data_IF_627701374542
#
_entry.id   IF_627701374542
#
_cell.length_a   1.000
_cell.length_b   1.000
_cell.length_c   1.000
_cell.angle_alpha   90.00
_cell.angle_beta   90.00
_cell.angle_gamma   90.00
#
_symmetry.space_group_name_H-M   'P 1'
#
loop_
_entity.id
_entity.type
_entity.pdbx_description
1 polymer ?
#
# COMPACT_ATOMS: atom_id res chain seq x y z
N UNK A 1 -11.43 26.25 -11.10
CA UNK A 1 -11.50 24.85 -10.91
C UNK A 1 -11.02 24.44 -9.52
N UNK A 2 -11.44 25.46 -8.52
CA UNK A 2 -11.42 24.63 -7.26
C UNK A 2 -12.78 25.88 -6.66
N UNK A 3 -13.44 25.47 -6.89
CA UNK A 3 -15.43 26.02 -6.24
C UNK A 3 -15.42 25.50 -4.69
N UNK A 4 -14.70 24.25 -4.18
CA UNK A 4 -14.35 23.78 -2.81
C UNK A 4 -13.57 24.56 -1.98
N UNK A 5 -12.57 25.36 -2.50
CA UNK A 5 -11.84 25.60 -2.03
C UNK A 5 -12.35 27.51 -1.67
N UNK A 6 -13.76 27.73 -2.58
CA UNK A 6 -14.39 28.95 -2.26
C UNK A 6 -14.81 28.62 -0.80
N UNK A 7 -15.74 27.60 -0.56
CA UNK A 7 -16.33 26.92 1.01
C UNK A 7 -15.75 27.42 1.82
N UNK A 8 -16.03 27.87 3.03
CA UNK A 8 -15.43 27.99 4.14
C UNK A 8 -15.19 26.17 4.81
N UNK A 9 -13.92 26.49 5.67
CA UNK A 9 -13.18 25.27 5.83
C UNK A 9 -13.81 24.29 6.60
N UNK A 10 -15.00 24.88 7.73
CA UNK A 10 -16.29 24.76 8.46
C UNK A 10 -17.14 23.75 7.78
N UNK A 11 -17.32 24.65 6.69
CA UNK A 11 -18.28 23.81 5.76
C UNK A 11 -17.89 22.31 4.86
N UNK A 12 -16.81 22.50 4.30
CA UNK A 12 -16.07 21.63 3.87
C UNK A 12 -15.60 20.36 4.88
N UNK A 13 -15.50 20.49 5.57
CA UNK A 13 -15.21 19.50 6.95
C UNK A 13 -16.70 18.80 7.25
N UNK A 14 -17.63 20.03 7.14
CA UNK A 14 -19.19 19.01 8.13
C UNK A 14 -19.50 18.26 6.54
N UNK A 15 -19.18 18.38 5.77
CA UNK A 15 -19.68 17.80 4.17
C UNK A 15 -18.79 16.48 3.98
N UNK A 16 -17.42 16.49 4.16
CA UNK A 16 -16.48 15.03 4.57
C UNK A 16 -16.59 14.43 5.70
N UNK A 17 -17.89 15.19 6.72
CA UNK A 17 -17.83 14.53 8.13
C UNK A 17 -18.94 13.07 7.61
N UNK A 18 -19.85 13.95 6.55
CA UNK A 18 -21.40 13.18 6.34
C UNK A 18 -20.78 11.81 5.07
N UNK A 19 -19.89 12.59 4.32
CA UNK A 19 -18.96 11.37 3.61
C UNK A 19 -18.44 10.50 4.02
N UNK A 20 -17.66 10.84 5.29
CA UNK A 20 -17.20 9.93 6.26
C UNK A 20 -17.29 8.99 7.01
N UNK A 21 -18.95 9.38 7.13
CA UNK A 21 -20.04 8.56 7.61
C UNK A 21 -20.60 7.48 7.24
N UNK A 22 -20.85 8.12 5.44
CA UNK A 22 -21.33 7.14 4.69
C UNK A 22 -20.50 6.04 4.14
N UNK A 23 -19.29 6.81 3.88
CA UNK A 23 -17.88 5.27 4.06
C UNK A 23 -17.72 4.88 4.75
N UNK A 24 -17.84 4.86 5.99
CA UNK A 24 -17.89 3.84 7.25
C UNK A 24 -19.14 2.92 7.14
N UNK A 25 -20.01 3.43 6.62
CA UNK A 25 -21.34 2.29 6.59
C UNK A 25 -20.96 1.38 5.59
N UNK A 26 -20.59 1.85 4.28
CA UNK A 26 -19.96 1.36 3.15
C UNK A 26 -19.18 0.13 3.96
N UNK A 27 -18.10 0.90 4.31
CA UNK A 27 -16.82 -0.50 5.22
C UNK A 27 -17.78 -1.46 6.41
N UNK A 28 -18.45 -1.13 6.83
CA UNK A 28 -19.11 -1.64 7.81
C UNK A 28 -20.02 -2.75 7.11
N UNK A 29 -20.52 -2.83 5.90
CA UNK A 29 -21.33 -3.37 4.74
C UNK A 29 -20.67 -4.13 4.00
N UNK A 30 -18.98 -3.61 3.62
CA UNK A 30 -18.11 -4.36 3.13
C UNK A 30 -17.19 -5.60 3.78
N UNK A 31 -16.98 -5.25 5.12
CA UNK A 31 -16.79 -6.48 6.23
C UNK A 31 -18.12 -7.47 6.75
N UNK A 32 -18.88 -7.26 6.55
CA UNK A 32 -19.82 -8.30 6.54
C UNK A 32 -20.28 -8.92 5.39
N UNK A 33 -20.01 -8.36 3.97
CA UNK A 33 -20.46 -8.98 2.98
C UNK A 33 -19.39 -9.78 2.56
N UNK A 34 -17.88 -9.41 2.89
CA UNK A 34 -17.06 -10.04 2.41
C UNK A 34 -16.08 -10.89 3.25
N UNK A 35 -16.83 -11.02 4.53
CA UNK A 35 -16.37 -11.86 5.29
C UNK A 35 -16.79 -13.31 5.38
N UNK A 36 -15.77 -14.26 5.73
CA UNK A 36 -15.61 -15.84 5.52
C UNK A 36 -17.59 -16.29 6.20
N UNK A 37 -17.23 -16.09 7.38
CA UNK A 37 -17.81 -16.46 8.21
C UNK A 37 -18.88 -15.20 8.54
N UNK A 38 -20.18 -15.90 7.91
CA UNK A 38 -21.43 -15.20 7.87
C UNK A 38 -21.52 -14.44 9.59
N UNK A 39 -21.80 -12.82 9.74
CA UNK A 39 -21.60 -12.34 10.90
C UNK A 39 -22.95 -12.72 11.33
N UNK A 40 -23.69 -12.82 12.52
CA UNK A 40 -25.26 -12.67 13.29
C UNK A 40 -25.72 -11.86 13.11
N UNK A 41 -25.51 -10.66 12.76
CA UNK A 41 -26.82 -9.64 12.35
C UNK A 41 -25.68 -8.23 11.36
N UNK A 42 -26.23 -8.05 10.26
CA UNK A 42 -26.05 -6.48 10.08
C UNK A 42 -27.26 -5.97 9.56
N UNK A 43 -27.37 -4.67 9.28
CA UNK A 43 -28.45 -3.76 9.11
C UNK A 43 -28.49 -3.41 7.31
N UNK A 44 -27.26 -4.10 6.92
CA UNK A 44 -26.64 -3.72 5.61
C UNK A 44 -26.92 -4.86 4.51
N UNK A 45 -27.47 -6.29 5.38
CA UNK A 45 -27.54 -7.78 4.80
C UNK A 45 -29.11 -7.70 3.99
N UNK A 46 -29.41 -8.39 3.01
CA UNK A 46 -30.41 -8.41 2.43
C UNK A 46 -30.92 -9.65 2.63
N UNK A 47 -29.94 -10.68 3.51
CA UNK A 47 -30.95 -11.87 4.70
C UNK A 47 -31.65 -11.57 5.11
N UNK A 48 -33.01 -11.38 4.72
CA UNK A 48 -34.55 -11.89 5.44
C UNK A 48 -34.95 -11.12 6.43
N UNK A 49 -33.69 -10.92 7.48
CA UNK A 49 -33.93 -9.99 8.63
C UNK A 49 -34.16 -8.40 8.97
N UNK A 50 -34.55 -7.64 7.45
CA UNK A 50 -35.09 -6.66 7.82
C UNK A 50 -36.36 -6.49 8.23
N UNK A 51 -37.60 -7.17 7.94
CA UNK A 51 -38.32 -6.97 8.91
C UNK A 51 -38.99 -6.51 10.14
N UNK A 52 -38.14 -6.46 11.12
CA UNK A 52 -37.81 -5.83 12.02
C UNK A 52 -36.93 -4.37 12.24
N UNK A 53 -36.99 -3.75 10.96
CA UNK A 53 -35.67 -2.49 11.38
C UNK A 53 -36.64 -1.59 11.08
N UNK A 54 -36.24 -0.21 11.67
CA UNK A 54 -36.68 0.72 11.32
C UNK A 54 -35.70 1.45 10.45
N UNK A 55 -37.02 2.75 9.59
CA UNK A 55 -35.95 3.69 8.99
C UNK A 55 -34.58 4.40 9.50
N UNK A 56 -34.75 4.71 10.49
CA UNK A 56 -34.11 5.57 11.79
C UNK A 56 -32.67 4.43 11.61
N UNK A 57 -32.94 3.24 11.82
CA UNK A 57 -31.46 2.30 12.06
C UNK A 57 -30.62 1.84 10.81
N UNK A 58 -31.05 2.75 9.95
CA UNK A 58 -30.13 3.12 8.55
C UNK A 58 -29.25 3.96 8.27
N UNK A 59 -29.55 5.12 9.78
CA UNK A 59 -28.64 6.13 9.65
C UNK A 59 -27.36 5.90 10.38
N UNK A 60 -26.05 6.43 9.64
CA UNK A 60 -24.73 6.49 9.82
C UNK A 60 -24.71 6.97 11.56
N UNK A 61 -24.02 6.65 12.20
CA UNK A 61 -23.62 6.26 13.28
C UNK A 61 -25.02 6.41 14.73
N UNK A 62 -25.67 6.75 14.19
CA UNK A 62 -27.39 7.07 15.12
C UNK A 62 -28.10 5.89 15.36
N UNK A 63 -28.21 4.81 13.55
CA UNK A 63 -28.50 3.84 13.36
C UNK A 63 -28.48 2.54 14.85
N UNK A 64 -26.94 2.36 14.72
CA UNK A 64 -26.41 1.61 15.80
C UNK A 64 -26.60 1.97 17.15
N UNK A 65 -26.46 3.66 17.73
CA UNK A 65 -26.98 3.89 18.70
C UNK A 65 -28.44 3.11 19.37
N UNK A 66 -30.05 3.67 18.15
CA UNK A 66 -30.86 2.77 18.33
C UNK A 66 -30.78 1.62 18.37
N UNK A 67 -30.25 0.76 17.64
CA UNK A 67 -30.08 -0.44 17.32
C UNK A 67 -29.65 -1.62 18.87
N UNK A 68 -29.28 -0.53 19.49
CA UNK A 68 -28.97 -1.11 21.10
C UNK A 68 -30.05 -1.30 21.94
N UNK A 69 -31.27 -1.17 21.75
CA UNK A 69 -32.87 -2.09 21.75
C UNK A 69 -33.09 -3.58 21.70
N UNK A 70 -32.04 -3.73 20.92
CA UNK A 70 -31.98 -5.17 20.38
C UNK A 70 -30.92 -6.08 21.16
N UNK A 71 -30.11 -5.63 22.27
CA UNK A 71 -28.99 -6.21 22.67
C UNK A 71 -29.53 -7.15 22.99
N UNK A 72 -30.53 -7.64 23.96
CA UNK A 72 -31.02 -8.44 24.69
C UNK A 72 -31.03 -9.70 23.54
N UNK A 73 -31.49 -9.72 22.34
CA UNK A 73 -31.54 -10.78 21.33
C UNK A 73 -30.01 -10.80 20.67
N UNK A 74 -29.13 -9.86 20.11
CA UNK A 74 -28.17 -10.06 19.10
C UNK A 74 -27.05 -9.96 20.48
N UNK A 75 -26.86 -9.88 21.74
CA UNK A 75 -25.65 -9.81 22.48
C UNK A 75 -25.25 -8.39 22.92
N UNK A 76 -24.42 -8.81 23.84
CA UNK A 76 -23.99 -7.14 24.79
C UNK A 76 -22.92 -6.65 23.84
N UNK A 77 -23.47 -5.45 23.70
CA UNK A 77 -21.97 -4.51 22.71
C UNK A 77 -22.15 -4.77 21.53
N UNK A 78 -23.23 -5.72 20.80
CA UNK A 78 -22.65 -5.83 19.12
C UNK A 78 -22.57 -4.81 18.41
N UNK A 79 -23.44 -3.22 18.66
CA UNK A 79 -23.13 -2.22 17.90
C UNK A 79 -22.32 -1.32 17.92
N UNK A 80 -22.02 -1.43 19.27
CA UNK A 80 -20.50 -0.54 19.43
C UNK A 80 -19.34 -0.18 18.59
N UNK A 81 -18.58 -2.03 18.03
CA UNK A 81 -18.13 -2.14 16.94
C UNK A 81 -18.51 -1.23 15.84
N UNK A 82 -19.20 -1.51 14.72
CA UNK A 82 -19.81 -1.01 13.57
C UNK A 82 -19.97 0.75 14.27
N UNK A 83 -20.38 1.08 15.13
CA UNK A 83 -20.84 2.47 15.36
C UNK A 83 -19.46 3.34 15.38
N UNK A 84 -18.23 2.48 16.45
CA UNK A 84 -17.42 2.99 16.12
C UNK A 84 -16.34 3.14 14.76
N UNK A 85 -16.97 1.93 14.20
CA UNK A 85 -16.29 2.26 12.57
C UNK A 85 -16.77 3.58 11.88
N UNK A 86 -17.84 3.33 12.08
CA UNK A 86 -18.49 5.17 11.13
C UNK A 86 -18.25 6.76 11.96
N UNK A 87 -17.48 6.09 12.98
CA UNK A 87 -17.46 7.52 14.32
C UNK A 87 -15.85 7.48 13.36
N UNK A 88 -15.26 6.62 13.58
CA UNK A 88 -13.44 6.58 13.26
C UNK A 88 -13.31 7.22 11.29
N UNK A 89 -14.50 6.48 10.47
CA UNK A 89 -15.01 7.54 9.22
C UNK A 89 -14.85 8.71 9.12
N UNK A 90 -16.53 8.96 10.07
CA UNK A 90 -16.75 10.60 9.80
C UNK A 90 -16.10 11.39 10.16
N UNK A 91 -14.74 11.16 11.28
CA UNK A 91 -13.74 12.32 11.94
C UNK A 91 -12.73 11.98 10.74
N UNK A 92 -11.94 10.61 10.87
CA UNK A 92 -10.91 10.70 9.92
C UNK A 92 -10.79 11.75 8.71
N UNK A 93 -11.89 11.34 8.01
CA UNK A 93 -11.70 12.40 6.32
C UNK A 93 -11.37 13.32 6.91
N UNK A 94 -12.63 14.22 7.65
CA UNK A 94 -11.88 15.52 7.63
C UNK A 94 -10.53 16.12 8.25
N UNK A 95 -10.76 14.74 9.39
CA UNK A 95 -9.15 15.18 9.70
C UNK A 95 -7.89 14.97 8.73
N UNK A 96 -8.34 13.75 7.65
CA UNK A 96 -6.54 13.67 6.59
C UNK A 96 -6.98 14.73 5.55
N UNK A 97 -8.35 14.88 6.04
CA UNK A 97 -8.52 16.41 5.10
C UNK A 97 -7.71 17.70 4.99
N UNK A 98 -8.12 17.59 6.36
CA UNK A 98 -7.29 19.02 7.11
C UNK A 98 -6.07 18.86 7.32
N UNK A 99 -5.15 17.53 7.40
CA UNK A 99 -3.79 17.07 7.54
C UNK A 99 -3.31 17.33 6.13
N UNK A 100 -4.10 17.23 5.08
CA UNK A 100 -3.26 16.78 3.55
C UNK A 100 -3.66 17.84 3.34
N UNK A 101 -4.74 18.53 2.94
CA UNK A 101 -5.08 19.80 2.16
C UNK A 101 -5.11 20.79 2.78
N UNK A 102 -5.49 21.17 3.86
CA UNK A 102 -5.17 22.63 4.77
C UNK A 102 -3.99 22.85 5.00
N UNK A 103 -3.39 21.89 6.22
CA UNK A 103 -2.38 21.86 6.95
C UNK A 103 -1.09 21.75 6.36
N UNK A 104 -0.82 21.45 4.69
CA UNK A 104 -0.51 20.60 3.73
C UNK A 104 0.85 19.70 4.23
N UNK A 105 0.49 18.83 5.09
CA UNK A 105 1.49 18.36 5.95
C UNK A 105 2.33 16.95 4.94
N UNK A 106 1.94 16.94 3.65
CA UNK A 106 2.99 15.89 3.42
C UNK A 106 4.09 16.90 2.73
N UNK A 107 3.83 18.04 2.41
CA UNK A 107 4.73 19.22 1.75
C UNK A 107 5.81 19.34 3.33
N UNK A 108 6.81 19.16 3.00
CA UNK A 108 7.30 19.54 4.26
C UNK A 108 8.14 20.40 4.00
N UNK A 109 9.22 21.41 4.58
CA UNK A 109 10.13 22.27 4.34
C UNK A 109 10.76 22.57 3.13
N UNK A 110 10.88 23.43 2.20
CA UNK A 110 11.50 22.90 1.17
C UNK A 110 11.02 22.54 0.01
N UNK A 111 9.74 21.90 -0.37
CA UNK A 111 9.15 21.95 -1.56
C UNK A 111 8.28 23.23 -1.87
N UNK A 112 7.81 23.07 -3.10
CA UNK A 112 7.16 23.67 -3.86
C UNK A 112 5.58 23.55 -3.80
N UNK A 113 4.58 24.25 -3.34
CA UNK A 113 3.47 24.28 -2.66
C UNK A 113 2.74 23.86 -4.22
N UNK A 114 1.88 22.37 -3.83
CA UNK A 114 1.02 22.49 -5.31
C UNK A 114 -0.12 23.00 -5.12
N UNK A 115 -0.39 22.61 -6.75
CA UNK A 115 -1.65 23.52 -6.67
C UNK A 115 -2.96 22.62 -6.02
N UNK A 116 -4.45 23.11 -5.50
CA UNK A 116 -5.69 22.35 -5.28
C UNK A 116 -6.08 21.04 -5.40
N UNK A 117 -5.36 21.06 -6.66
CA UNK A 117 -6.05 20.35 -7.53
C UNK A 117 -5.17 18.53 -7.70
N UNK A 118 -3.61 18.61 -7.29
CA UNK A 118 -2.73 18.18 -6.52
C UNK A 118 -2.97 17.18 -5.29
N UNK A 119 -3.27 18.36 -4.36
CA UNK A 119 -3.46 17.93 -3.41
C UNK A 119 -4.94 17.39 -3.50
N UNK A 120 -5.89 17.72 -3.74
CA UNK A 120 -7.36 16.76 -3.89
C UNK A 120 -7.17 15.13 -4.45
N UNK A 121 -6.21 15.14 -5.58
CA UNK A 121 -5.94 13.65 -5.83
C UNK A 121 -4.87 13.05 -4.95
N UNK A 122 -4.10 13.43 -4.13
CA UNK A 122 -3.42 13.15 -2.55
C UNK A 122 -4.56 12.37 -2.14
N UNK A 123 -5.45 13.28 -1.38
CA UNK A 123 -6.32 12.95 -0.31
C UNK A 123 -7.29 12.35 -0.78
N UNK A 124 -8.25 11.53 -2.38
CA UNK A 124 -8.63 11.04 -2.93
C UNK A 124 -8.19 9.59 -2.92
N UNK A 125 -7.15 9.46 -3.17
CA UNK A 125 -6.19 8.36 -3.05
C UNK A 125 -5.84 8.11 -1.39
N UNK A 126 -5.66 8.76 -0.70
CA UNK A 126 -5.42 8.23 0.42
C UNK A 126 -6.55 7.96 1.65
N UNK A 127 -7.56 8.20 1.15
CA UNK A 127 -8.91 8.12 1.72
C UNK A 127 -9.83 6.57 1.17
N UNK A 128 -9.04 6.60 -0.19
CA UNK A 128 -9.62 5.12 -0.54
C UNK A 128 -8.65 4.07 0.00
N UNK A 129 -7.27 4.16 0.00
CA UNK A 129 -6.22 3.19 0.83
C UNK A 129 -6.53 3.25 2.20
N UNK A 130 -7.10 4.28 3.24
CA UNK A 130 -7.58 3.89 4.63
C UNK A 130 -8.89 3.21 4.71
N UNK A 131 -10.10 3.11 3.78
CA UNK A 131 -10.98 2.63 3.34
C UNK A 131 -10.73 0.87 2.98
N UNK A 132 -10.09 0.58 2.43
CA UNK A 132 -9.33 -0.48 1.98
C UNK A 132 -8.68 -1.19 3.01
N UNK A 133 -7.56 -0.49 3.68
CA UNK A 133 -7.24 -1.01 5.25
C UNK A 133 -7.87 -0.94 6.61
N UNK A 134 -8.85 -0.45 6.62
CA UNK A 134 -10.04 -0.44 7.62
C UNK A 134 -10.68 -1.69 7.18
N UNK A 135 -11.56 -1.89 6.29
CA UNK A 135 -12.39 -3.20 5.78
C UNK A 135 -11.04 -4.56 6.03
N UNK A 136 -9.70 -4.33 5.75
CA UNK A 136 -9.23 -5.46 5.69
C UNK A 136 -8.29 -5.67 7.04
N UNK A 137 -8.32 -4.71 8.09
CA UNK A 137 -7.92 -5.04 9.28
C UNK A 137 -9.32 -5.24 10.18
N UNK A 138 -10.32 -5.06 9.71
CA UNK A 138 -11.53 -5.87 10.28
C UNK A 138 -11.84 -7.20 10.47
N UNK A 139 -11.37 -7.18 9.23
CA UNK A 139 -11.71 -8.96 8.89
C UNK A 139 -10.72 -9.54 9.38
N UNK A 140 -9.53 -9.46 9.23
CA UNK A 140 -7.98 -9.99 9.96
C UNK A 140 -8.10 -9.71 11.35
N UNK A 141 -8.92 -9.00 12.48
CA UNK A 141 -9.12 -8.88 13.59
C UNK A 141 -9.87 -10.02 13.99
N UNK A 142 -10.87 -10.47 12.69
CA UNK A 142 -11.83 -11.39 13.45
C UNK A 142 -11.77 -13.00 12.87
N UNK A 143 -11.30 -12.78 11.63
CA UNK A 143 -11.03 -14.00 10.92
C UNK A 143 -9.44 -14.45 10.77
N UNK A 144 -8.72 -13.86 11.70
CA UNK A 144 -6.81 -13.97 11.11
C UNK A 144 -6.71 -14.49 9.59
N UNK A 145 -7.71 -14.03 8.49
CA UNK A 145 -7.67 -14.21 7.08
C UNK A 145 -7.42 -12.68 6.66
N UNK A 146 -6.50 -12.50 5.45
CA UNK A 146 -7.15 -11.06 4.65
C UNK A 146 -8.09 -11.45 3.45
N UNK A 147 -9.15 -11.63 2.51
CA UNK A 147 -9.46 -12.18 1.69
C UNK A 147 -9.08 -11.36 0.28
N UNK A 148 -9.05 -11.92 -0.63
CA UNK A 148 -8.82 -11.43 -2.30
C UNK A 148 -9.43 -10.40 -2.68
N UNK A 149 -10.88 -10.39 -2.51
CA UNK A 149 -11.95 -10.11 -2.43
C UNK A 149 -11.89 -8.27 -2.14
N UNK A 150 -10.87 -8.04 -0.83
CA UNK A 150 -10.42 -6.64 -0.67
C UNK A 150 -9.25 -6.64 -1.55
N UNK A 151 -8.29 -7.29 -1.43
CA UNK A 151 -7.05 -7.10 -1.93
C UNK A 151 -6.64 -6.56 -3.45
N UNK A 152 -7.60 -7.90 -4.40
CA UNK A 152 -7.41 -7.57 -5.76
C UNK A 152 -8.18 -6.47 -6.30
N UNK A 153 -9.38 -6.14 -5.62
CA UNK A 153 -9.95 -4.81 -6.09
C UNK A 153 -9.16 -3.22 -5.52
N UNK A 154 -8.64 -3.69 -4.56
CA UNK A 154 -7.51 -2.06 -3.92
C UNK A 154 -6.28 -2.29 -5.06
N UNK A 155 -5.76 -3.13 -5.22
CA UNK A 155 -4.30 -3.16 -5.77
C UNK A 155 -4.60 -2.86 -7.15
N UNK A 156 -6.04 -3.32 -7.90
CA UNK A 156 -6.47 -2.75 -9.65
C UNK A 156 -7.01 -1.42 -9.58
N UNK A 157 -7.49 -0.46 -8.38
CA UNK A 157 -7.53 0.64 -7.98
C UNK A 157 -6.79 1.64 -7.92
N UNK A 158 -5.96 0.86 -6.90
CA UNK A 158 -4.45 1.55 -6.85
C UNK A 158 -3.64 1.91 -8.25
N UNK A 159 -3.60 0.93 -9.12
CA UNK A 159 -2.93 1.00 -10.66
C UNK A 159 -3.75 1.81 -11.45
N UNK A 160 -5.46 1.53 -11.32
CA UNK A 160 -6.06 2.63 -12.23
C UNK A 160 -5.56 4.05 -11.85
N UNK A 161 -5.72 4.93 -10.30
CA UNK A 161 -5.76 5.57 -9.64
C UNK A 161 -4.11 6.68 -10.60
N UNK A 162 -3.13 5.21 -10.35
CA UNK A 162 -1.84 5.70 -10.92
C UNK A 162 -1.56 6.16 -12.14
N UNK A 163 -2.30 5.56 -13.26
CA UNK A 163 -2.63 5.54 -14.44
C UNK A 163 -3.08 6.97 -14.65
N UNK A 164 -4.03 7.28 -13.91
CA UNK A 164 -5.02 8.52 -14.28
C UNK A 164 -4.72 9.90 -12.89
N UNK A 165 -4.20 9.27 -12.61
CA UNK A 165 -3.66 10.59 -11.34
C UNK A 165 -2.38 10.87 -11.12
N UNK A 166 -1.22 10.96 -11.89
CA UNK A 166 -0.11 10.68 -11.82
C UNK A 166 0.59 11.41 -10.34
N UNK A 167 -0.14 12.80 -9.98
CA UNK A 167 0.57 13.58 -9.31
C UNK A 167 -0.26 12.97 -8.01
N UNK A 168 -0.82 12.33 -7.87
CA UNK A 168 -0.86 11.50 -6.14
C UNK A 168 -0.05 10.28 -5.79
N UNK A 169 0.96 10.32 -6.06
CA UNK A 169 2.19 9.87 -5.23
C UNK A 169 2.78 11.01 -4.05
N UNK A 170 3.11 9.75 -3.30
CA UNK A 170 4.05 10.36 -1.89
C UNK A 170 4.81 11.78 -2.95
N UNK A 171 4.89 12.85 -2.46
CA UNK A 171 5.58 14.02 -2.64
C UNK A 171 7.21 13.76 -2.23
N UNK A 172 8.30 13.74 -3.11
CA UNK A 172 9.72 13.83 -2.66
C UNK A 172 10.22 14.75 -2.81
N UNK A 173 11.39 15.79 -1.89
CA UNK A 173 12.12 16.87 -1.91
C UNK A 173 12.67 16.24 -3.33
N UNK A 174 13.90 17.74 -4.01
CA UNK A 174 14.45 17.34 -5.18
C UNK A 174 15.62 16.28 -4.78
N UNK A 175 16.23 15.35 -5.14
CA UNK A 175 17.57 14.98 -5.11
C UNK A 175 18.66 16.01 -4.68
N UNK A 176 19.09 15.77 -3.49
CA UNK A 176 20.03 16.69 -3.33
C UNK A 176 21.51 16.53 -3.75
N UNK A 177 21.50 17.85 -4.47
CA UNK A 177 23.08 17.41 -5.61
C UNK A 177 24.20 17.20 -4.51
N UNK A 178 24.79 16.52 -3.41
CA UNK A 178 25.73 16.10 -2.95
C UNK A 178 25.48 14.33 -3.50
N UNK A 179 24.75 14.04 -3.94
CA UNK A 179 24.69 12.35 -3.87
C UNK A 179 24.71 12.49 -5.56
N UNK A 180 24.08 13.60 -6.67
CA UNK A 180 24.44 13.73 -8.07
C UNK A 180 26.51 13.75 -8.13
N UNK A 181 26.64 14.39 -7.41
CA UNK A 181 28.49 14.43 -7.19
C UNK A 181 29.16 13.13 -6.67
N UNK A 182 28.17 12.86 -5.98
CA UNK A 182 29.03 11.49 -5.32
C UNK A 182 28.76 10.22 -6.59
N UNK A 183 27.63 10.34 -7.21
CA UNK A 183 27.20 9.15 -8.23
C UNK A 183 28.01 9.49 -9.34
N UNK A 184 28.82 10.97 -9.85
CA UNK A 184 29.20 11.43 -10.73
C UNK A 184 30.53 11.50 -10.54
N UNK A 185 31.13 10.10 -9.97
CA UNK A 185 32.67 10.15 -9.85
C UNK A 185 33.07 9.83 -11.16
N UNK A 186 32.96 10.38 -12.54
CA UNK A 186 33.36 9.55 -13.82
C UNK A 186 33.26 10.60 -14.84
N UNK A 187 33.14 11.98 -14.73
CA UNK A 187 33.22 12.68 -16.11
C UNK A 187 34.22 14.09 -15.09
N UNK A 188 35.49 14.21 -15.80
CA UNK A 188 36.13 15.41 -16.06
C UNK A 188 36.49 16.49 -15.04
N UNK A 189 37.58 16.83 -14.33
CA UNK A 189 38.32 17.97 -14.02
C UNK A 189 39.96 17.64 -14.67
N UNK A 190 39.96 17.05 -15.29
CA UNK A 190 41.71 17.17 -16.64
C UNK A 190 40.99 17.31 -17.95
N UNK A 191 41.30 18.56 -18.38
CA UNK A 191 41.85 18.70 -19.74
C UNK A 191 40.53 19.31 -20.76
N UNK A 192 39.81 20.29 -20.37
CA UNK A 192 39.04 20.93 -21.26
C UNK A 192 39.77 22.26 -21.42
N UNK A 193 40.18 23.02 -22.48
CA UNK A 193 40.28 24.20 -22.83
C UNK A 193 39.43 25.47 -21.92
N UNK A 194 40.48 26.33 -22.05
CA UNK A 194 39.70 27.68 -21.10
C UNK A 194 38.84 28.18 -21.92
N UNK A 195 38.16 27.79 -22.90
CA UNK A 195 37.43 28.96 -23.66
C UNK A 195 36.12 27.94 -23.18
N UNK A 196 35.82 26.93 -22.18
CA UNK A 196 34.59 25.83 -22.16
C UNK A 196 34.23 25.93 -20.84
N UNK A 197 34.72 26.80 -20.29
CA UNK A 197 34.64 27.37 -18.56
C UNK A 197 33.55 28.12 -18.67
N UNK A 198 32.07 27.35 -19.23
CA UNK A 198 31.03 28.17 -19.17
C UNK A 198 30.46 27.64 -17.62
N UNK A 199 30.62 28.61 -16.68
CA UNK A 199 30.69 28.95 -15.06
C UNK A 199 29.59 27.48 -15.02
N UNK A 200 29.66 26.59 -14.20
CA UNK A 200 28.41 25.85 -13.50
C UNK A 200 27.86 26.78 -12.34
N UNK A 201 27.07 28.27 -12.55
CA UNK A 201 26.93 28.53 -11.45
C UNK A 201 25.47 27.92 -10.57
N UNK A 202 25.89 27.53 -9.42
CA UNK A 202 24.86 26.87 -8.69
C UNK A 202 23.51 27.41 -8.49
N UNK A 203 23.48 28.91 -8.80
CA UNK A 203 22.31 30.14 -8.63
C UNK A 203 21.46 29.47 -10.04
N UNK A 204 22.19 29.28 -11.24
CA UNK A 204 21.21 29.05 -11.91
C UNK A 204 20.43 27.82 -12.91
N UNK A 205 20.87 26.61 -11.71
CA UNK A 205 19.97 25.74 -12.04
C UNK A 205 18.89 25.69 -10.82
N UNK A 206 18.41 26.98 -10.01
CA UNK A 206 17.51 27.19 -9.45
C UNK A 206 16.41 28.44 -10.22
N UNK A 207 16.97 28.80 -11.76
CA UNK A 207 16.43 29.30 -12.37
C UNK A 207 15.84 29.57 -13.86
N UNK A 208 15.99 28.12 -14.33
CA UNK A 208 15.18 27.78 -15.44
C UNK A 208 14.08 27.08 -15.24
N UNK A 209 13.09 28.32 -15.68
CA UNK A 209 11.72 27.70 -15.30
C UNK A 209 11.29 27.12 -16.96
N UNK A 210 11.80 26.71 -17.43
CA UNK A 210 11.05 26.15 -18.93
C UNK A 210 11.06 24.77 -19.46
N UNK A 211 11.76 24.31 -18.51
CA UNK A 211 10.77 22.35 -19.01
C UNK A 211 10.26 22.01 -17.26
N UNK A 212 9.22 22.42 -17.39
CA UNK A 212 8.38 21.87 -16.35
C UNK A 212 7.42 20.74 -16.36
N UNK A 213 7.56 19.37 -15.51
CA UNK A 213 7.43 18.37 -15.76
C UNK A 213 7.81 17.33 -14.78
N UNK A 214 7.58 17.11 -14.04
CA UNK A 214 7.41 15.91 -13.17
C UNK A 214 8.74 14.70 -12.74
N UNK A 215 9.86 15.29 -12.62
CA UNK A 215 10.61 14.82 -12.38
C UNK A 215 11.73 15.19 -11.23
N UNK A 216 11.08 15.51 -10.00
CA UNK A 216 11.31 15.41 -8.56
C UNK A 216 10.68 15.98 -7.14
N UNK A 217 9.37 16.00 -8.04
CA UNK A 217 8.39 16.11 -6.82
C UNK A 217 7.13 15.09 -5.94
N UNK A 218 7.40 14.11 -7.18
CA UNK A 218 6.86 13.14 -6.62
C UNK A 218 7.31 11.32 -6.56
N UNK A 219 6.98 10.86 -5.36
CA UNK A 219 7.61 9.09 -5.75
C UNK A 219 7.63 8.67 -6.96
N UNK A 220 8.87 8.34 -7.56
CA UNK A 220 9.04 6.98 -8.46
C UNK A 220 9.89 6.00 -8.29
N UNK A 221 9.41 5.20 -9.51
CA UNK A 221 10.03 4.09 -9.50
C UNK A 221 12.29 4.45 -8.98
N UNK A 222 12.46 5.37 -9.65
CA UNK A 222 14.19 5.66 -9.36
C UNK A 222 14.33 6.55 -8.42
N UNK A 223 13.26 6.93 -7.60
CA UNK A 223 13.80 8.22 -6.26
C UNK A 223 14.32 7.53 -5.69
N UNK A 224 15.56 8.06 -5.00
CA UNK A 224 15.88 9.22 -4.97
C UNK A 224 16.56 9.72 -6.51
N UNK A 225 16.62 8.74 -7.27
CA UNK A 225 17.50 9.55 -8.70
C UNK A 225 16.87 9.85 -9.51
N UNK A 226 17.38 10.51 -11.00
CA UNK A 226 16.44 10.89 -12.30
C UNK A 226 16.06 10.02 -12.73
N UNK A 227 14.77 10.16 -13.24
CA UNK A 227 14.46 8.86 -14.01
C UNK A 227 14.90 8.63 -15.44
N UNK A 228 15.12 7.59 -15.56
CA UNK A 228 16.22 6.91 -16.69
C UNK A 228 15.05 6.31 -17.90
N UNK A 229 15.76 7.34 -18.98
CA UNK A 229 15.49 7.94 -20.20
C UNK A 229 14.74 6.10 -21.01
N UNK A 230 15.42 4.94 -20.20
CA UNK A 230 15.57 3.87 -20.64
C UNK A 230 13.75 3.45 -20.71
N UNK A 231 13.68 3.55 -19.07
CA UNK A 231 12.32 3.16 -18.82
C UNK A 231 11.00 4.35 -18.72
N UNK A 232 11.64 4.89 -19.74
CA UNK A 232 9.82 5.78 -20.66
C UNK A 232 9.30 5.21 -21.34
N UNK A 233 8.47 6.00 -21.50
CA UNK A 233 7.14 5.15 -22.50
C UNK A 233 8.10 5.50 -24.38
N UNK A 234 6.78 4.99 -25.02
CA UNK A 234 7.53 5.09 -26.81
C UNK A 234 8.09 5.89 -26.54
N UNK A 235 9.69 5.39 -27.71
CA UNK A 235 9.97 4.44 -27.98
C UNK A 235 11.03 3.19 -27.34
N UNK A 236 10.84 3.37 -25.76
CA UNK A 236 11.55 2.71 -25.01
C UNK A 236 10.60 1.32 -24.55
N UNK A 237 11.53 -0.09 -25.27
CA UNK A 237 10.45 -1.02 -24.24
C UNK A 237 10.85 -1.88 -23.42
N UNK A 238 11.92 -1.29 -22.67
CA UNK A 238 12.53 -1.56 -21.37
C UNK A 238 11.50 -1.68 -19.84
N UNK A 239 11.09 -0.47 -20.15
CA UNK A 239 9.61 -0.01 -19.22
C UNK A 239 8.45 -0.82 -19.22
N UNK A 240 8.15 -0.93 -20.37
CA UNK A 240 6.77 -1.97 -20.78
C UNK A 240 6.80 -3.09 -20.10
N UNK A 241 8.40 -4.26 -20.77
CA UNK A 241 9.16 -5.37 -20.19
C UNK A 241 8.13 -5.54 -18.09
N UNK A 242 9.22 -4.32 -18.20
CA UNK A 242 8.86 -4.47 -16.31
C UNK A 242 7.96 -4.43 -16.13
N UNK A 243 7.15 -3.30 -16.48
CA UNK A 243 5.65 -3.47 -16.23
C UNK A 243 4.53 -4.62 -16.61
N UNK A 244 5.35 -5.59 -17.32
CA UNK A 244 4.06 -6.52 -17.92
C UNK A 244 4.74 -7.67 -17.24
N UNK A 245 5.81 -7.67 -16.62
CA UNK A 245 6.49 -8.48 -15.86
C UNK A 245 6.09 -8.27 -14.45
N UNK A 246 5.97 -7.49 -14.37
CA UNK A 246 5.21 -6.87 -12.51
C UNK A 246 3.62 -7.56 -13.06
N UNK A 247 2.96 -7.41 -13.36
CA UNK A 247 1.84 -7.65 -13.76
C UNK A 247 1.52 -9.21 -14.24
N UNK A 248 2.24 -9.60 -14.72
CA UNK A 248 2.19 -10.90 -15.05
C UNK A 248 3.14 -12.28 -13.78
N UNK A 249 3.45 -11.55 -13.01
CA UNK A 249 4.12 -12.01 -11.87
C UNK A 249 2.82 -11.97 -10.79
N UNK A 250 2.43 -10.71 -10.61
CA UNK A 250 1.09 -10.52 -9.54
C UNK A 250 0.07 -11.73 -9.92
N UNK A 251 -0.35 -11.37 -11.52
CA UNK A 251 -1.33 -12.43 -11.79
C UNK A 251 -0.95 -14.05 -11.75
N UNK A 252 0.10 -14.74 -12.03
CA UNK A 252 0.92 -15.76 -11.53
C UNK A 252 0.76 -15.57 -9.95
N UNK A 253 0.87 -15.13 -9.13
CA UNK A 253 0.83 -14.64 -7.78
C UNK A 253 -0.83 -15.52 -7.05
N UNK A 254 -1.87 -15.01 -7.91
CA UNK A 254 -2.62 -15.02 -7.10
C UNK A 254 -3.21 -16.39 -7.87
N UNK A 255 -2.46 -17.22 -8.53
CA UNK A 255 -3.32 -18.70 -9.16
C UNK A 255 -3.03 -19.84 -7.61
N UNK A 256 -3.75 -20.39 -7.64
CA UNK A 256 -4.28 -21.70 -6.52
C UNK A 256 -2.85 -22.48 -6.69
N UNK A 257 -1.73 -22.05 -6.14
CA UNK A 257 -0.75 -22.81 -6.31
C UNK A 257 -0.76 -23.71 -5.09
N UNK A 258 -1.36 -24.60 -4.77
CA UNK A 258 -1.25 -26.38 -4.19
C UNK A 258 -0.33 -27.33 -4.73
N UNK A 259 0.66 -27.44 -4.11
CA UNK A 259 2.08 -28.29 -4.29
C UNK A 259 1.85 -29.92 -3.62
N UNK A 260 1.45 -30.65 -4.36
CA UNK A 260 1.33 -31.97 -3.62
C UNK A 260 2.07 -33.04 -4.12
N UNK A 261 3.45 -33.04 -3.01
CA UNK A 261 4.95 -33.59 -3.38
C UNK A 261 4.97 -35.23 -2.89
N UNK A 262 3.90 -35.48 -2.13
CA UNK A 262 3.76 -37.24 -1.62
C UNK A 262 3.91 -37.67 -2.54
N UNK A 263 3.60 -38.35 -4.01
CA UNK A 263 4.08 -39.07 -5.28
C UNK A 263 4.94 -38.74 -5.92
N UNK A 264 5.95 -38.20 -5.95
CA UNK A 264 7.11 -37.15 -6.47
C UNK A 264 7.20 -36.37 -7.37
N UNK A 265 7.64 -35.62 -7.51
CA UNK A 265 7.71 -34.06 -8.68
C UNK A 265 7.33 -34.13 -9.89
N UNK A 266 7.55 -35.39 -10.29
CA UNK A 266 6.54 -35.06 -11.87
C UNK A 266 5.27 -35.26 -11.73
N UNK A 267 4.72 -35.95 -10.32
CA UNK A 267 3.04 -36.04 -10.77
C UNK A 267 2.51 -35.18 -9.82
N UNK A 268 3.34 -34.37 -8.80
CA UNK A 268 3.00 -32.82 -8.79
C UNK A 268 3.05 -31.73 -9.64
N UNK A 269 4.05 -31.94 -10.40
CA UNK A 269 3.97 -30.53 -11.73
C UNK A 269 2.91 -31.12 -12.54
N UNK A 270 2.48 -32.29 -13.03
CA UNK A 270 1.12 -32.45 -13.82
C UNK A 270 -0.47 -32.28 -13.23
N UNK A 271 -0.37 -32.24 -12.10
CA UNK A 271 -1.28 -32.14 -11.12
C UNK A 271 -1.43 -30.57 -10.84
N UNK A 272 -0.72 -30.03 -10.65
CA UNK A 272 -0.07 -28.12 -10.62
C UNK A 272 -0.74 -27.97 -12.42
N UNK A 273 -0.47 -28.52 -13.09
CA UNK A 273 -0.79 -27.99 -14.71
C UNK A 273 -2.39 -28.28 -15.01
N UNK A 274 -3.05 -29.30 -14.72
CA UNK A 274 -4.05 -30.09 -14.81
C UNK A 274 -5.09 -29.11 -14.32
N UNK A 275 -4.80 -28.68 -12.74
CA UNK A 275 -5.67 -27.67 -11.97
C UNK A 275 -5.51 -26.61 -12.30
N UNK A 276 -4.36 -26.35 -12.87
CA UNK A 276 -4.50 -24.92 -13.37
C UNK A 276 -5.15 -25.06 -14.55
N UNK A 277 -5.12 -25.50 -15.74
CA UNK A 277 -6.31 -25.70 -16.62
C UNK A 277 -7.46 -25.74 -16.52
N UNK A 278 -8.09 -26.45 -15.38
CA UNK A 278 -9.12 -27.23 -15.17
C UNK A 278 -10.18 -25.77 -14.49
N UNK A 279 -10.00 -25.08 -13.33
CA UNK A 279 -10.20 -24.21 -12.50
C UNK A 279 -10.55 -23.14 -13.14
N UNK A 280 -12.07 -22.63 -13.02
CA UNK A 280 -12.80 -21.39 -13.37
C UNK A 280 -12.16 -20.20 -13.10
N UNK A 281 -11.22 -20.09 -11.81
CA UNK A 281 -10.59 -18.84 -11.06
C UNK A 281 -9.73 -18.35 -12.37
N UNK A 282 -8.54 -19.92 -12.73
CA UNK A 282 -7.81 -19.16 -13.84
C UNK A 282 -8.48 -18.92 -14.99
N UNK A 283 -9.27 -18.99 -15.45
CA UNK A 283 -10.01 -18.39 -16.72
C UNK A 283 -10.07 -16.76 -16.74
N UNK A 284 -10.71 -16.60 -15.45
CA UNK A 284 -11.19 -15.52 -14.57
C UNK A 284 -9.87 -14.27 -14.75
N UNK A 285 -8.55 -15.28 -13.87
CA UNK A 285 -7.39 -14.14 -13.97
C UNK A 285 -6.41 -14.32 -15.23
N UNK A 286 -6.84 -15.23 -16.34
CA UNK A 286 -5.67 -14.67 -17.55
C UNK A 286 -6.42 -13.86 -18.14
N UNK A 287 -8.12 -13.75 -18.35
CA UNK A 287 -8.73 -12.92 -19.23
C UNK A 287 -8.31 -11.21 -18.31
N UNK A 288 -8.10 -10.66 -17.25
CA UNK A 288 -7.41 -9.65 -16.55
C UNK A 288 -6.51 -9.88 -16.56
N UNK A 289 -5.57 -10.73 -16.62
CA UNK A 289 -4.27 -10.68 -17.30
C UNK A 289 -3.97 -9.92 -18.69
N UNK A 290 -4.41 -10.38 -19.41
CA UNK A 290 -5.00 -10.25 -20.92
C UNK A 290 -5.79 -8.55 -20.70
N UNK A 291 -6.03 -8.21 -20.28
CA UNK A 291 -6.75 -7.09 -20.28
C UNK A 291 -6.38 -5.85 -19.53
N UNK A 292 -5.64 -6.12 -18.42
CA UNK A 292 -4.33 -5.30 -17.92
C UNK A 292 -3.13 -5.01 -18.60
N UNK A 293 -2.60 -6.23 -19.18
CA UNK A 293 -1.40 -6.24 -20.36
C UNK A 293 -2.24 -5.05 -21.44
N UNK A 294 -3.16 -4.91 -22.12
CA UNK A 294 -3.45 -4.15 -22.96
C UNK A 294 -3.52 -2.59 -22.12
N UNK A 295 -4.07 -2.59 -21.24
CA UNK A 295 -4.09 -1.06 -20.40
C UNK A 295 -3.10 -0.56 -20.19
N UNK A 296 -1.90 -1.55 -19.62
CA UNK A 296 -0.62 -0.79 -19.49
C UNK A 296 0.49 -0.92 -20.65
N UNK A 297 0.44 -1.48 -21.92
CA UNK A 297 0.91 -0.89 -23.18
C UNK A 297 -0.05 0.37 -23.49
N UNK A 298 -1.30 0.70 -23.54
CA UNK A 298 -1.68 2.07 -23.40
C UNK A 298 -1.35 3.25 -23.22
N UNK A 299 -0.99 2.96 -21.56
CA UNK A 299 -0.29 3.97 -20.88
C UNK A 299 1.19 4.25 -21.46
N UNK A 300 1.50 3.29 -21.65
CA UNK A 300 3.17 3.11 -22.29
C UNK A 300 3.16 3.45 -23.35
N UNK A 301 2.20 3.41 -24.07
CA UNK A 301 2.45 4.19 -25.19
C UNK A 301 1.82 5.89 -25.35
N UNK A 302 1.17 6.29 -24.04
CA UNK A 302 0.46 7.75 -23.51
C UNK A 302 1.82 8.31 -23.35
N UNK A 303 2.62 7.44 -22.13
CA UNK A 303 4.09 7.91 -21.72
C UNK A 303 3.69 9.36 -20.95
N UNK A 304 4.75 9.65 -20.84
CA UNK A 304 4.97 11.04 -19.64
C UNK A 304 4.74 10.68 -17.96
N UNK A 305 4.17 11.26 -17.56
CA UNK A 305 4.12 10.90 -15.75
C UNK A 305 3.06 9.97 -15.68
N UNK A 306 2.13 10.16 -16.52
CA UNK A 306 1.08 9.11 -16.28
C UNK A 306 1.63 7.66 -16.46
N UNK A 307 2.58 7.20 -17.50
CA UNK A 307 3.70 6.13 -17.02
C UNK A 307 4.31 5.99 -16.31
N UNK A 308 5.07 6.58 -15.76
CA UNK A 308 6.09 7.11 -14.56
C UNK A 308 5.29 6.54 -13.26
N UNK A 309 4.01 7.47 -12.92
CA UNK A 309 3.02 6.70 -12.04
C UNK A 309 3.01 5.19 -12.03
N UNK A 310 2.51 4.82 -13.39
CA UNK A 310 1.86 3.26 -12.99
C UNK A 310 2.74 2.63 -13.07
N UNK A 311 3.83 2.43 -13.57
CA UNK A 311 4.92 1.91 -13.53
C UNK A 311 5.60 1.80 -12.15
N UNK A 312 5.71 3.08 -11.44
CA UNK A 312 6.29 3.13 -10.17
C UNK A 312 5.00 2.17 -9.20
N UNK A 313 4.15 1.92 -9.12
CA UNK A 313 3.09 1.18 -8.74
C UNK A 313 3.23 -0.50 -9.07
N UNK A 314 3.29 -0.33 -10.35
CA UNK A 314 3.71 -1.54 -10.46
C UNK A 314 4.60 -2.52 -9.98
N UNK A 315 5.71 -1.59 -10.16
CA UNK A 315 7.00 -2.24 -8.84
C UNK A 315 6.58 -2.14 -7.66
N UNK A 316 6.03 -1.26 -6.99
CA UNK A 316 5.56 -1.08 -5.49
C UNK A 316 4.99 -2.44 -5.17
N UNK A 317 3.51 -2.66 -6.06
CA UNK A 317 2.81 -3.92 -5.93
C UNK A 317 3.62 -5.47 -5.95
N UNK A 318 4.68 -5.37 -7.02
CA UNK A 318 5.59 -6.37 -7.27
C UNK A 318 6.70 -6.58 -5.79
N UNK A 319 7.34 -5.59 -5.29
CA UNK A 319 8.77 -5.29 -4.60
C UNK A 319 7.71 -5.41 -3.07
N UNK A 320 6.55 -4.68 -2.49
CA UNK A 320 5.96 -4.93 -1.42
C UNK A 320 5.19 -6.53 -1.37
N UNK A 321 4.85 -7.30 -2.74
CA UNK A 321 5.13 -8.95 -2.20
C UNK A 321 6.08 -9.67 -2.06
N UNK A 322 6.91 -9.62 -2.90
CA UNK A 322 7.95 -9.70 -2.97
C UNK A 322 8.58 -10.00 -1.70
N UNK A 323 8.78 -8.61 -1.08
CA UNK A 323 9.71 -8.75 0.03
C UNK A 323 8.56 -9.47 1.61
N UNK A 324 7.55 -9.74 1.35
CA UNK A 324 6.83 -10.60 2.53
C UNK A 324 6.65 -12.13 2.28
N UNK A 325 7.09 -12.13 0.96
CA UNK A 325 7.25 -13.80 0.30
C UNK A 325 8.36 -13.90 0.83
N UNK A 326 9.68 -13.75 0.25
CA UNK A 326 10.72 -13.79 0.51
C UNK A 326 11.01 -14.24 2.36
N UNK A 327 10.27 -13.06 3.02
CA UNK A 327 10.39 -13.86 4.46
C UNK A 327 9.87 -14.87 4.94
N UNK A 328 8.79 -14.90 4.17
CA UNK A 328 7.25 -16.40 4.86
C UNK A 328 8.75 -17.23 4.59
N UNK A 329 8.75 -17.20 2.97
CA UNK A 329 9.92 -18.61 2.66
C UNK A 329 10.95 -18.88 3.33
N UNK A 330 11.54 -17.96 4.20
CA UNK A 330 12.78 -18.25 4.82
C UNK A 330 12.41 -18.56 5.94
N UNK A 331 11.20 -17.58 6.59
CA UNK A 331 10.90 -18.33 7.93
C UNK A 331 10.22 -19.47 8.12
N UNK A 332 9.34 -19.92 6.93
CA UNK A 332 8.73 -21.33 6.96
C UNK A 332 9.96 -22.44 7.30
N UNK A 333 11.12 -22.28 6.36
CA UNK A 333 11.98 -23.03 6.14
C UNK A 333 12.69 -23.04 6.86
N UNK A 334 12.79 -22.21 8.17
CA UNK A 334 13.81 -22.28 9.36
C UNK A 334 12.96 -22.77 10.57
N UNK A 335 11.99 -22.41 10.94
CA UNK A 335 10.91 -22.50 11.86
C UNK A 335 10.27 -24.05 11.47
N UNK A 336 9.63 -24.36 10.51
CA UNK A 336 9.24 -25.44 10.07
C UNK A 336 7.70 -25.43 10.77
N UNK A 337 7.15 -23.87 10.42
CA UNK A 337 6.07 -23.67 10.43
C UNK A 337 5.62 -22.91 9.60
N UNK A 338 4.44 -22.36 9.42
CA UNK A 338 3.91 -21.22 8.55
C UNK A 338 4.31 -19.62 9.25
N UNK A 339 5.32 -19.31 8.77
CA UNK A 339 5.27 -18.02 9.29
C UNK A 339 4.54 -16.64 9.27
N UNK A 340 3.99 -17.19 8.19
CA UNK A 340 2.89 -15.51 7.82
C UNK A 340 2.02 -15.62 6.64
N UNK A 341 1.14 -15.38 7.10
CA UNK A 341 -0.37 -15.42 5.91
C UNK A 341 0.16 -15.15 4.75
N UNK A 342 -0.83 -15.51 3.83
CA UNK A 342 -0.26 -15.06 2.42
C UNK A 342 -1.03 -13.78 2.00
N UNK A 343 -1.94 -13.79 3.02
CA UNK A 343 -3.42 -12.73 3.25
C UNK A 343 -2.17 -10.90 3.35
N UNK A 344 -1.03 -11.48 4.27
CA UNK A 344 -0.34 -10.27 4.41
C UNK A 344 0.72 -9.74 3.12
N UNK A 345 1.24 -11.08 2.05
CA UNK A 345 1.43 -10.66 0.88
C UNK A 345 0.43 -9.99 0.56
N UNK A 346 -0.73 -9.90 0.05
CA UNK A 346 -1.57 -9.53 -1.21
C UNK A 346 -2.07 -8.04 -0.23
N UNK A 347 -1.67 -8.28 0.15
CA UNK A 347 -2.32 -6.60 1.22
C UNK A 347 -0.51 -5.52 1.39
N UNK A 348 0.60 -6.19 1.56
CA UNK A 348 1.32 -5.80 0.91
C UNK A 348 1.44 -4.94 -0.99
N UNK A 349 1.12 -6.30 -1.35
CA UNK A 349 1.09 -5.68 -2.79
C UNK A 349 -0.06 -4.78 -2.77
N UNK A 350 -0.96 -4.51 -2.16
CA UNK A 350 -2.18 -3.28 -2.40
C UNK A 350 -1.56 -1.98 -2.00
N UNK A 351 -0.68 -1.91 -0.73
CA UNK A 351 0.16 -1.07 -0.22
C UNK A 351 1.08 -0.73 -0.92
N UNK A 352 2.00 -1.43 -1.72
CA UNK A 352 3.00 -1.01 -2.67
C UNK A 352 2.68 -0.65 -3.68
N UNK A 353 1.51 -1.40 -3.93
CA UNK A 353 0.54 -0.80 -5.18
C UNK A 353 0.15 1.19 -4.96
N UNK A 354 -0.42 1.46 -4.02
CA UNK A 354 -0.80 2.86 -3.33
C UNK A 354 0.56 3.61 -3.35
N UNK A 355 1.47 2.85 -2.59
CA UNK A 355 2.14 3.76 -2.17
C UNK A 355 3.78 4.32 -2.57
N UNK A 356 4.05 3.08 -4.14
CA UNK A 356 5.39 2.48 -4.41
C UNK A 356 6.17 1.51 -3.23
N UNK A 357 7.47 1.09 -3.85
CA UNK A 357 8.17 0.39 -3.16
C UNK A 357 8.98 1.22 -2.20
N UNK A 358 9.38 1.80 -2.20
CA UNK A 358 9.80 2.41 -1.14
C UNK A 358 9.34 2.50 0.38
N UNK A 359 7.82 3.41 0.16
CA UNK A 359 7.32 3.17 1.33
C UNK A 359 6.47 2.19 2.31
N UNK A 360 6.81 1.01 0.83
CA UNK A 360 6.40 -0.54 1.38
C UNK A 360 7.37 -1.15 2.21
N UNK A 361 8.80 -0.87 1.71
CA UNK A 361 9.92 -0.69 2.95
C UNK A 361 9.78 -0.57 4.03
N UNK A 362 9.83 0.84 3.89
CA UNK A 362 9.54 1.60 5.46
C UNK A 362 8.57 1.16 6.41
N UNK A 363 7.17 0.98 5.37
CA UNK A 363 6.45 0.66 6.60
C UNK A 363 6.36 -1.33 6.68
N UNK A 364 7.15 -2.19 5.92
CA UNK A 364 7.71 -3.07 6.63
C UNK A 364 7.91 -3.40 7.04
N UNK A 365 9.29 -2.46 7.14
CA UNK A 365 10.08 -2.18 9.16
C UNK A 365 9.30 -1.70 10.45
N UNK A 366 8.57 -0.84 10.18
CA UNK A 366 7.42 -0.29 10.76
C UNK A 366 6.74 -0.94 11.37
N UNK A 367 5.99 -1.86 10.86
CA UNK A 367 4.95 -2.76 11.19
C UNK A 367 5.24 -3.68 12.55
N UNK A 368 6.30 -4.36 12.80
CA UNK A 368 7.05 -5.33 13.74
C UNK A 368 6.53 -4.52 15.56
N UNK A 369 7.23 -2.30 15.35
CA UNK A 369 7.67 -2.13 16.12
C UNK A 369 5.79 -1.83 16.30
N UNK A 370 4.87 -1.17 15.60
CA UNK A 370 3.42 -0.90 15.82
C UNK A 370 2.85 -2.44 16.28
N UNK A 371 3.38 -3.86 16.31
CA UNK A 371 2.79 -4.56 16.70
C UNK A 371 3.28 -4.89 17.99
N UNK A 372 4.48 -4.67 18.46
CA UNK A 372 5.21 -4.55 19.88
C UNK A 372 4.42 -3.75 20.76
N UNK A 373 4.07 -2.35 20.15
CA UNK A 373 3.43 -1.93 20.97
C UNK A 373 2.28 -2.18 21.80
N UNK A 374 1.73 -2.69 20.38
CA UNK A 374 -0.24 -2.73 20.74
C UNK A 374 0.03 -4.00 21.35
N UNK A 375 0.61 -5.23 20.97
CA UNK A 375 0.68 -6.14 21.48
C UNK A 375 1.03 -6.42 22.61
N UNK A 376 1.71 -5.70 23.34
CA UNK A 376 2.34 -5.60 24.84
C UNK A 376 1.02 -4.80 25.61
N UNK A 377 0.67 -4.15 25.28
CA UNK A 377 -0.68 -4.05 25.95
C UNK A 377 -1.74 -4.65 25.71
N UNK A 378 -1.75 -5.21 25.10
CA UNK A 378 -2.86 -6.32 25.17
C UNK A 378 -2.66 -7.32 25.52
N UNK A 379 -1.24 -7.66 25.69
CA UNK A 379 -1.34 -9.05 26.83
C UNK A 379 -0.49 -8.36 28.27
N UNK A 380 -0.07 -7.58 28.77
CA UNK A 380 -0.79 -7.27 29.72
C UNK A 380 -2.26 -6.83 30.63
N UNK A 381 -2.90 -6.06 29.06
CA UNK A 381 -4.75 -6.58 29.65
C UNK A 381 -5.27 -7.79 29.85
N UNK A 382 -5.17 -9.10 28.91
CA UNK A 382 -5.90 -9.92 28.62
C UNK A 382 -5.39 -11.14 28.66
N UNK A 383 -3.94 -11.27 28.57
CA UNK A 383 -2.43 -12.45 28.26
C UNK A 383 -3.02 -13.56 26.84
N UNK A 384 -3.53 -12.67 26.19
CA UNK A 384 -3.68 -13.22 24.72
C UNK A 384 -2.44 -13.29 24.44
N UNK A 385 -2.11 -14.27 23.50
CA UNK A 385 -0.66 -14.18 22.54
C UNK A 385 -0.12 -14.27 21.11
N UNK A 386 -1.67 -14.72 20.46
CA UNK A 386 -2.01 -14.78 19.45
C UNK A 386 -3.03 -13.58 18.63
N UNK A 387 -2.40 -12.67 18.16
CA UNK A 387 -2.90 -11.53 17.68
C UNK A 387 -2.53 -11.44 16.15
N UNK A 388 -3.67 -11.11 15.11
CA UNK A 388 -3.52 -10.92 13.42
C UNK A 388 -2.50 -9.87 13.41
N UNK A 389 -1.52 -10.00 12.46
CA UNK A 389 -0.59 -9.15 11.93
C UNK A 389 -1.42 -7.79 10.72
N UNK A 390 -2.11 -8.11 10.01
CA UNK A 390 -2.53 -7.50 9.30
C UNK A 390 -3.00 -6.13 9.60
N UNK A 391 -3.53 -6.00 10.63
CA UNK A 391 -4.12 -4.56 11.42
C UNK A 391 -2.46 -3.71 11.89
N UNK A 392 -1.55 -4.32 11.37
CA UNK A 392 -0.24 -3.74 12.46
C UNK A 392 0.19 -3.17 11.18
N UNK A 393 0.40 -3.87 9.93
CA UNK A 393 0.71 -3.34 8.49
C UNK A 393 0.07 -2.35 8.40
N UNK A 394 -1.56 -2.30 8.59
CA UNK A 394 -2.25 -0.86 8.05
C UNK A 394 -1.92 0.14 9.26
N UNK A 395 -1.51 0.18 10.26
CA UNK A 395 -0.92 0.86 11.13
C UNK A 395 0.22 1.08 10.89
N UNK A 396 1.42 0.63 10.18
CA UNK A 396 2.38 1.24 9.62
C UNK A 396 2.16 1.68 8.63
N UNK A 397 1.24 1.34 7.74
CA UNK A 397 1.32 2.02 6.50
C UNK A 397 0.43 3.50 6.77
N UNK A 398 -0.53 3.61 7.27
CA UNK A 398 -1.04 5.08 7.71
C UNK A 398 -0.43 6.16 8.78
N UNK A 399 0.75 5.69 9.35
CA UNK A 399 1.99 6.32 9.99
C UNK A 399 3.00 6.40 8.82
N UNK A 400 2.98 6.00 7.85
CA UNK A 400 4.38 6.03 6.81
C UNK A 400 3.64 6.87 5.69
N UNK A 401 2.35 7.27 5.65
CA UNK A 401 1.60 8.11 4.92
C UNK A 401 2.06 9.61 5.91
N UNK A 402 1.04 9.41 7.54
CA UNK A 402 1.36 10.87 8.11
C UNK A 402 2.39 11.49 7.95
N UNK A 403 3.38 10.70 8.61
CA UNK A 403 4.74 10.72 9.04
C UNK A 403 5.75 11.27 7.79
N UNK A 404 5.10 10.99 5.83
CA UNK A 404 5.96 10.96 5.51
C UNK A 404 7.32 11.60 4.93
N UNK A 405 7.14 13.20 5.47
CA UNK A 405 8.12 14.40 4.95
C UNK A 405 9.55 13.47 5.96
N UNK A 406 8.99 13.30 7.52
CA UNK A 406 9.96 13.04 8.35
C UNK A 406 10.97 11.59 7.73
N UNK A 407 10.02 10.67 7.71
CA UNK A 407 10.14 9.59 7.21
C UNK A 407 11.38 9.71 5.93
N UNK A 408 11.05 10.21 4.95
CA UNK A 408 11.46 10.22 3.56
C UNK A 408 13.31 10.75 3.53
N UNK A 409 12.79 11.98 4.52
CA UNK A 409 14.26 12.93 4.91
C UNK A 409 15.40 11.94 6.09
N UNK A 410 14.81 10.98 6.90
CA UNK A 410 15.67 10.18 7.89
C UNK A 410 16.06 8.98 6.64
N UNK A 411 15.23 8.54 5.78
CA UNK A 411 15.35 7.17 4.50
C UNK A 411 16.38 7.37 3.50
N UNK A 412 16.38 9.04 2.91
CA UNK A 412 17.06 9.44 1.43
C UNK A 412 18.04 8.77 1.49
N UNK A 413 19.01 8.84 2.86
CA UNK A 413 20.61 8.54 2.42
C UNK A 413 20.71 7.03 2.17
N UNK A 414 19.83 5.81 2.57
CA UNK A 414 19.47 4.21 2.63
C UNK A 414 19.08 4.39 0.80
N UNK A 415 17.98 5.15 0.41
CA UNK A 415 17.72 5.00 -0.43
C UNK A 415 18.59 5.47 -1.56
N UNK A 416 19.41 6.33 -1.45
CA UNK A 416 20.45 7.11 -2.09
C UNK A 416 21.98 6.04 -2.15
N UNK A 417 21.93 5.21 -1.33
CA UNK A 417 22.84 3.88 -2.14
C UNK A 417 23.20 3.27 -3.10
N UNK A 418 21.46 3.16 -3.83
CA UNK A 418 21.35 2.62 -5.39
C UNK A 418 21.47 1.36 -5.59
N UNK A 419 22.13 0.73 -6.43
CA UNK A 419 22.37 -0.28 -6.15
C UNK A 419 23.27 -1.27 -5.01
N UNK A 420 24.16 -0.67 -4.19
CA UNK A 420 24.26 -1.53 -3.06
C UNK A 420 23.05 -1.69 -1.95
N UNK A 421 22.40 -1.10 -2.06
CA UNK A 421 20.64 -1.41 -1.12
C UNK A 421 20.45 -2.56 -1.74
N UNK A 422 20.43 -2.99 -2.55
CA UNK A 422 20.48 -4.66 -3.16
C UNK A 422 21.41 -5.51 -2.61
N UNK A 423 22.81 -5.31 -2.23
CA UNK A 423 23.79 -6.06 -1.23
C UNK A 423 23.20 -5.83 -0.14
N UNK A 424 23.26 -4.90 0.78
CA UNK A 424 22.53 -4.52 1.90
C UNK A 424 21.51 -5.23 2.56
N UNK A 425 20.20 -5.77 2.05
CA UNK A 425 18.90 -5.99 1.57
C UNK A 425 19.40 -7.77 1.81
N UNK A 426 20.43 -8.06 0.60
CA UNK A 426 20.98 -9.92 0.95
C UNK A 426 21.16 -9.94 1.80
N UNK A 427 22.28 -8.95 2.89
CA UNK A 427 22.71 -9.34 3.91
C UNK A 427 22.12 -9.34 4.88
N UNK A 428 21.13 -8.30 5.24
CA UNK A 428 19.58 -8.82 6.34
C UNK A 428 19.16 -9.54 5.72
N UNK A 429 18.56 -10.52 5.03
CA UNK A 429 18.46 -11.86 4.61
C UNK A 429 19.48 -12.57 5.61
N UNK A 430 20.27 -12.50 5.30
CA UNK A 430 20.83 -13.71 5.66
C UNK A 430 21.53 -13.32 7.30
N UNK A 431 21.63 -12.08 7.81
CA UNK A 431 21.50 -12.33 9.38
C UNK A 431 20.18 -12.15 9.69
N UNK A 432 19.05 -12.41 9.09
CA UNK A 432 17.35 -12.64 9.37
C UNK A 432 17.62 -13.97 9.50
N UNK A 433 18.39 -14.57 8.58
CA UNK A 433 18.24 -16.09 8.81
C UNK A 433 18.74 -16.71 10.09
N UNK A 434 19.86 -16.35 10.00
CA UNK A 434 21.36 -16.78 11.04
C UNK A 434 20.16 -16.53 12.43
N UNK A 435 19.45 -15.17 12.45
CA UNK A 435 19.25 -14.97 13.96
C UNK A 435 17.18 -15.68 14.45
N UNK A 436 16.84 -16.19 12.88
CA UNK A 436 16.03 -17.18 13.36
C UNK A 436 16.64 -19.03 13.54
N UNK A 437 17.38 -18.88 12.94
CA UNK A 437 18.28 -20.34 13.28
C UNK A 437 19.08 -20.56 14.64
N UNK A 438 18.99 -19.34 15.26
CA UNK A 438 19.79 -19.27 16.70
C UNK A 438 18.70 -18.98 17.68
N UNK A 439 17.82 -18.52 17.19
CA UNK A 439 16.14 -18.78 18.27
C UNK A 439 15.48 -19.87 17.93
N UNK A 440 15.42 -20.55 17.25
CA UNK A 440 15.22 -21.83 17.06
C UNK A 440 15.87 -23.48 17.65
N UNK A 441 17.70 -22.96 18.36
CA UNK A 441 18.20 -23.55 18.88
C UNK A 441 17.95 -23.27 20.54
N UNK A 442 17.55 -22.39 20.86
CA UNK A 442 17.56 -21.52 21.92
C UNK A 442 16.19 -22.50 22.38
N UNK A 443 15.21 -22.06 21.35
CA UNK A 443 13.93 -22.88 21.95
C UNK A 443 13.96 -24.04 22.02
N UNK A 444 14.59 -25.30 21.45
CA UNK A 444 15.23 -26.14 21.54
C UNK A 444 16.22 -26.60 22.81
N UNK A 445 16.64 -26.14 22.86
CA UNK A 445 17.04 -25.69 24.50
C UNK A 445 16.44 -25.58 25.55
N UNK A 446 15.62 -24.52 25.71
CA UNK A 446 14.98 -23.99 27.06
C UNK A 446 13.46 -25.13 26.83
N UNK A 447 12.88 -25.74 25.85
CA UNK A 447 12.20 -26.68 25.90
C UNK A 447 12.38 -28.27 26.46
N UNK A 448 13.39 -28.48 26.37
CA UNK A 448 14.49 -29.92 26.83
C UNK A 448 14.79 -29.52 28.52
#
# INVERSE_FOLDING_TARGET
MDRLMELPFPVRAGLLFVLGAALGAAVNWAVYALAWKPRPFSPWDAAGRRSALLRRDFLPILGWWFLRRKEATLGRGFWLRPMLVEILSAVGLPLLYWWEVESRGLWGEGLSSPDAATLHCVFFKHAILMAFMLVASLIDVDEQIIPDSVTIPGTLIALLLAAILPASHLPVGPALPSYALILDGSRRLEGLPPSSQATFDPLDAWHSPKNSGTAGEFLTLSSPFIWPKSLGGQPHGRGALVGLFCWWLWIFALLPRRWYVRKGWRKAFVYFWARLFRSRVTGGLLVLGIVGSALILFVWIWGGAAWQSLLSALVGMAAGAALVWLIRIVGSLVLDREAMGFGDVTLMATLGAFLGWQPAIILFFLSPFAGLAVGLLIWLMHGRTEIPFGPFLCLAAAATVIFWPGLWAWTLPVFALGPLLMLVAAVCIVLFTLLLMVLRLVRERLLL
#
